data_IF_184254095792
#
_entry.id   IF_184254095792
#
_cell.length_a   1.000
_cell.length_b   1.000
_cell.length_c   1.000
_cell.angle_alpha   90.00
_cell.angle_beta   90.00
_cell.angle_gamma   90.00
#
_symmetry.space_group_name_H-M   'P 1'
#
loop_
_entity.id
_entity.type
_entity.pdbx_description
1 polymer ?
#
# COMPACT_ATOMS: atom_id res chain seq x y z
N UNK A 1 84.46 28.83 -39.60
CA UNK A 1 85.08 29.73 -38.28
C UNK A 1 83.36 30.14 -37.33
N UNK A 2 83.88 30.01 -36.41
CA UNK A 2 82.90 29.69 -35.15
C UNK A 2 81.90 30.57 -34.45
N UNK A 3 80.86 30.45 -33.86
CA UNK A 3 80.29 30.75 -33.25
C UNK A 3 78.54 31.47 -33.31
N UNK A 4 77.77 30.47 -32.58
CA UNK A 4 77.28 30.36 -31.47
C UNK A 4 75.77 31.94 -30.84
N UNK A 5 74.96 31.28 -30.75
CA UNK A 5 74.19 31.68 -29.53
C UNK A 5 72.50 31.59 -29.51
N UNK A 6 71.86 30.20 -28.72
CA UNK A 6 70.75 30.39 -27.95
C UNK A 6 69.42 31.10 -28.01
N UNK A 7 68.40 31.31 -28.47
CA UNK A 7 67.11 31.77 -27.80
C UNK A 7 66.41 31.09 -26.58
N UNK A 8 66.61 32.07 -25.51
CA UNK A 8 65.53 31.78 -25.08
C UNK A 8 64.48 31.21 -24.72
N UNK A 9 64.02 30.36 -24.10
CA UNK A 9 62.67 29.76 -23.89
C UNK A 9 61.14 30.72 -23.94
N UNK A 10 60.44 30.64 -24.50
CA UNK A 10 58.99 31.23 -23.72
C UNK A 10 57.96 30.57 -22.80
N UNK A 11 57.58 31.54 -21.90
CA UNK A 11 56.57 30.95 -20.86
C UNK A 11 55.28 30.25 -21.01
N UNK A 12 54.89 29.29 -21.17
CA UNK A 12 53.73 28.63 -21.58
C UNK A 12 52.75 28.55 -20.57
N UNK A 13 52.05 29.35 -20.49
CA UNK A 13 50.18 29.59 -19.94
C UNK A 13 49.12 28.73 -20.30
N UNK A 14 49.25 27.44 -19.63
CA UNK A 14 48.32 26.21 -19.58
C UNK A 14 46.61 26.84 -19.78
N UNK A 15 46.09 26.67 -20.89
CA UNK A 15 44.72 27.24 -20.95
C UNK A 15 43.96 25.89 -20.69
N UNK A 16 43.16 26.25 -19.97
CA UNK A 16 42.33 25.16 -19.34
C UNK A 16 40.54 24.76 -20.29
N UNK A 17 40.95 23.70 -20.34
CA UNK A 17 39.54 22.82 -21.36
C UNK A 17 38.41 23.28 -20.56
N UNK A 18 38.05 24.25 -21.93
CA UNK A 18 36.43 24.41 -22.13
C UNK A 18 35.38 23.27 -21.75
N UNK A 19 35.99 22.68 -22.75
CA UNK A 19 35.57 21.52 -23.18
C UNK A 19 34.79 20.44 -22.46
N UNK A 20 35.19 20.25 -20.95
CA UNK A 20 34.82 19.13 -20.01
C UNK A 20 33.65 19.35 -19.18
N UNK A 21 33.13 21.01 -18.86
CA UNK A 21 31.61 21.69 -18.73
C UNK A 21 31.16 21.75 -19.36
N UNK A 22 30.81 21.83 -20.76
CA UNK A 22 29.90 21.66 -21.76
C UNK A 22 29.39 20.34 -21.73
N UNK A 23 30.06 19.01 -21.69
CA UNK A 23 29.79 18.08 -21.56
C UNK A 23 28.82 17.16 -20.47
N UNK A 24 28.53 17.56 -19.53
CA UNK A 24 28.40 17.95 -18.27
C UNK A 24 26.98 18.58 -18.20
N UNK A 25 27.25 19.84 -18.54
CA UNK A 25 25.80 20.47 -19.15
C UNK A 25 25.02 19.71 -19.95
N UNK A 26 25.11 19.41 -21.30
CA UNK A 26 24.40 18.73 -22.35
C UNK A 26 23.48 17.22 -21.36
N UNK A 27 24.23 16.63 -20.55
CA UNK A 27 23.45 15.41 -20.42
C UNK A 27 22.86 15.68 -18.89
N UNK A 28 22.96 16.73 -18.46
CA UNK A 28 22.15 17.35 -17.47
C UNK A 28 20.58 18.09 -17.61
N UNK A 29 20.79 18.70 -19.21
CA UNK A 29 19.58 18.76 -19.83
C UNK A 29 18.84 17.47 -20.65
N UNK A 30 19.76 16.99 -20.93
CA UNK A 30 18.86 15.12 -21.63
C UNK A 30 17.76 14.77 -20.50
N UNK A 31 18.58 14.53 -19.33
CA UNK A 31 18.35 13.88 -18.59
C UNK A 31 16.94 14.88 -17.90
N UNK A 32 17.03 15.80 -17.59
CA UNK A 32 15.52 16.92 -17.04
C UNK A 32 14.82 16.66 -18.31
N UNK A 33 14.60 16.69 -19.20
CA UNK A 33 13.75 16.03 -20.67
C UNK A 33 13.10 14.89 -20.63
N UNK A 34 13.68 14.06 -19.81
CA UNK A 34 13.30 12.03 -19.98
C UNK A 34 13.08 12.21 -18.80
N UNK A 35 13.28 13.16 -17.58
CA UNK A 35 12.48 13.14 -16.19
C UNK A 35 10.79 13.78 -16.72
N UNK A 36 10.49 14.53 -17.34
CA UNK A 36 9.41 15.51 -17.83
C UNK A 36 8.18 14.48 -18.80
N UNK A 37 8.87 13.84 -19.77
CA UNK A 37 7.84 12.52 -20.12
C UNK A 37 7.57 11.70 -19.59
N UNK A 38 8.01 11.39 -18.28
CA UNK A 38 7.20 10.37 -17.74
C UNK A 38 5.77 10.41 -17.17
N UNK A 39 4.79 9.85 -17.52
CA UNK A 39 3.27 9.98 -17.04
C UNK A 39 3.65 10.24 -15.79
N UNK A 40 2.39 10.93 -15.61
CA UNK A 40 2.26 11.73 -14.15
C UNK A 40 1.50 10.52 -13.74
N UNK A 41 1.79 10.18 -12.73
CA UNK A 41 0.80 8.86 -12.02
C UNK A 41 -0.29 9.39 -11.03
N UNK A 42 -1.54 9.35 -11.66
CA UNK A 42 -2.84 9.80 -11.21
C UNK A 42 -2.70 9.10 -10.06
N UNK A 43 -2.56 9.66 -8.72
CA UNK A 43 -3.11 8.90 -7.76
C UNK A 43 -4.59 9.09 -7.19
N UNK A 44 -4.98 7.37 -7.26
CA UNK A 44 -6.38 7.48 -7.11
C UNK A 44 -7.14 7.78 -5.67
N UNK A 45 -7.51 8.58 -5.70
CA UNK A 45 -8.27 8.90 -4.10
C UNK A 45 -9.51 7.71 -3.59
N UNK A 46 -9.35 6.76 -3.10
CA UNK A 46 -10.29 5.79 -2.31
C UNK A 46 -11.70 6.21 -1.75
N UNK A 47 -11.34 7.70 -1.07
CA UNK A 47 -13.04 8.14 -0.69
C UNK A 47 -14.11 9.13 -1.29
N UNK A 48 -13.92 8.41 -2.48
CA UNK A 48 -14.40 9.00 -3.77
C UNK A 48 -16.12 9.00 -3.81
N UNK A 49 -16.67 8.08 -2.57
CA UNK A 49 -17.96 8.24 -2.52
C UNK A 49 -18.03 8.96 -1.25
N UNK A 50 -19.04 10.30 -1.15
CA UNK A 50 -19.19 11.31 -0.47
C UNK A 50 -19.62 10.67 0.88
N UNK A 51 -20.51 9.23 1.47
CA UNK A 51 -20.86 8.99 2.22
C UNK A 51 -19.66 8.10 3.25
N UNK A 52 -18.38 7.78 2.41
CA UNK A 52 -17.43 6.88 2.88
C UNK A 52 -16.73 7.64 4.03
N UNK A 53 -16.71 9.14 3.88
CA UNK A 53 -16.11 10.27 4.78
C UNK A 53 -16.79 9.45 6.55
N UNK A 54 -18.02 9.65 6.35
CA UNK A 54 -18.72 9.49 8.03
C UNK A 54 -18.82 8.15 8.24
N UNK A 55 -17.92 7.02 7.29
CA UNK A 55 -17.72 5.25 7.71
C UNK A 55 -16.41 4.95 7.20
N UNK A 56 -15.40 5.35 7.80
CA UNK A 56 -14.02 5.02 6.99
C UNK A 56 -13.73 3.69 7.30
N UNK A 57 -14.61 2.68 8.57
CA UNK A 57 -13.64 1.36 8.17
C UNK A 57 -14.59 0.58 7.01
N UNK A 58 -15.92 1.41 6.42
CA UNK A 58 -16.02 0.67 5.05
C UNK A 58 -15.29 1.10 4.07
N UNK A 59 -14.25 2.06 4.31
CA UNK A 59 -13.48 2.68 2.86
C UNK A 59 -12.64 1.55 2.57
N UNK A 60 -13.07 1.30 0.85
CA UNK A 60 -12.25 0.26 0.27
C UNK A 60 -11.22 1.37 -0.39
N UNK A 61 -9.41 0.29 -0.10
CA UNK A 61 -8.40 1.45 -0.50
C UNK A 61 -7.86 1.09 -1.89
N UNK A 62 -8.13 -0.12 -2.48
CA UNK A 62 -7.23 -1.14 -3.29
C UNK A 62 -8.18 -2.61 -3.61
N UNK A 63 -7.86 -3.02 -4.85
CA UNK A 63 -7.74 -3.74 -5.20
C UNK A 63 -7.02 -4.65 -6.35
N UNK A 64 -6.66 -5.55 -5.56
CA UNK A 64 -5.43 -6.61 -6.59
C UNK A 64 -5.96 -8.11 -7.21
N UNK A 65 -5.33 -8.27 -8.38
CA UNK A 65 -6.21 -9.16 -8.99
C UNK A 65 -4.60 -10.23 -10.29
N UNK A 66 -4.69 -11.48 -9.53
CA UNK A 66 -3.34 -12.06 -10.10
C UNK A 66 -3.85 -13.55 -9.97
N UNK A 67 -3.33 -14.56 -11.24
CA UNK A 67 -3.28 -15.88 -11.42
C UNK A 67 -2.19 -16.40 -10.71
N UNK A 68 -2.42 -17.25 -9.58
CA UNK A 68 -0.91 -18.20 -8.76
C UNK A 68 -1.34 -19.41 -9.13
N UNK A 69 -0.47 -20.62 -9.21
CA UNK A 69 -0.13 -21.19 -9.11
C UNK A 69 -0.16 -22.42 -7.81
N UNK A 70 -1.20 -23.46 -7.49
CA UNK A 70 -1.19 -24.35 -6.48
C UNK A 70 0.14 -25.25 -6.49
N UNK A 71 0.65 -25.52 -5.38
CA UNK A 71 1.45 -26.39 -5.42
C UNK A 71 1.33 -27.85 -6.35
N UNK A 72 -0.46 -28.21 -6.39
CA UNK A 72 -0.64 -29.13 -7.66
C UNK A 72 -0.84 -28.81 -9.17
N UNK A 73 -0.24 -27.97 -8.95
CA UNK A 73 -0.20 -27.33 -10.59
C UNK A 73 -1.29 -27.00 -11.04
N UNK A 74 -2.66 -26.55 -9.94
CA UNK A 74 -4.16 -25.63 -10.29
C UNK A 74 -3.86 -24.30 -10.65
N UNK A 75 -4.04 -23.36 -11.78
CA UNK A 75 -4.27 -22.23 -11.49
C UNK A 75 -5.54 -21.64 -10.91
N UNK A 76 -5.46 -20.67 -9.97
CA UNK A 76 -5.84 -19.99 -9.42
C UNK A 76 -6.23 -17.99 -9.69
N UNK A 77 -7.65 -17.73 -9.53
CA UNK A 77 -7.28 -15.97 -9.31
C UNK A 77 -7.30 -16.42 -7.92
N UNK A 78 -6.47 -15.12 -7.51
CA UNK A 78 -6.59 -14.52 -5.76
C UNK A 78 -6.65 -12.68 -6.16
N UNK A 79 -7.91 -12.93 -5.27
CA UNK A 79 -8.35 -11.32 -5.72
C UNK A 79 -7.93 -11.22 -4.06
N UNK A 80 -7.39 -9.28 -4.00
CA UNK A 80 -7.07 -8.85 -2.73
C UNK A 80 -7.64 -8.11 -2.78
N UNK A 81 -8.61 -7.36 -1.65
CA UNK A 81 -9.35 -6.35 -1.07
C UNK A 81 -8.81 -5.71 0.02
N UNK A 82 -8.12 -4.24 0.00
CA UNK A 82 -7.61 -3.45 1.14
C UNK A 82 -8.56 -2.47 1.34
N UNK A 83 -8.73 -2.22 2.98
CA UNK A 83 -9.74 -1.73 3.30
C UNK A 83 -9.12 -0.69 4.81
N UNK A 84 -9.55 0.08 4.90
CA UNK A 84 -9.54 0.67 5.60
C UNK A 84 -7.71 1.36 5.72
N UNK A 85 -7.26 2.68 5.04
CA UNK A 85 -5.96 2.75 5.16
C UNK A 85 -5.28 3.01 6.27
N UNK A 86 -4.27 3.27 6.33
CA UNK A 86 -3.52 3.57 7.62
C UNK A 86 -3.49 2.90 8.55
N UNK A 87 -3.53 1.95 8.61
CA UNK A 87 -3.12 0.45 9.91
C UNK A 87 -1.94 0.73 10.18
N UNK A 88 -1.26 1.45 10.59
CA UNK A 88 -0.08 0.97 10.91
C UNK A 88 0.16 0.37 12.28
N UNK A 89 1.25 -0.16 12.62
CA UNK A 89 1.22 -0.73 14.28
C UNK A 89 1.60 0.59 14.78
N UNK A 90 2.13 1.16 14.60
CA UNK A 90 2.69 2.81 15.38
C UNK A 90 1.54 3.42 15.77
N UNK A 91 0.23 3.15 15.74
CA UNK A 91 -0.61 4.04 16.25
C UNK A 91 -0.98 3.34 17.57
N UNK A 92 -0.33 2.41 18.25
CA UNK A 92 -0.26 2.57 19.95
C UNK A 92 -0.92 1.14 20.03
N UNK A 93 -2.38 1.54 20.85
CA UNK A 93 -2.91 0.21 21.75
C UNK A 93 -4.31 0.37 20.92
N UNK A 94 -4.29 0.50 19.77
CA UNK A 94 -5.40 0.87 19.05
C UNK A 94 -5.25 0.06 17.73
N UNK A 95 -6.02 -1.28 17.53
CA UNK A 95 -5.88 -1.70 15.71
C UNK A 95 -7.22 -1.72 15.75
N UNK A 96 -7.21 -1.45 14.30
CA UNK A 96 -8.50 -1.35 13.90
C UNK A 96 -9.18 -2.69 13.69
N UNK A 97 -10.62 -2.58 13.53
CA UNK A 97 -11.52 -3.83 13.36
C UNK A 97 -12.47 -3.56 11.74
N UNK A 98 -12.35 -4.76 11.30
CA UNK A 98 -13.77 -4.11 10.07
C UNK A 98 -14.94 -3.83 10.71
N UNK A 99 -16.01 -3.30 9.97
CA UNK A 99 -17.12 -2.86 10.69
C UNK A 99 -18.53 -3.46 10.94
N UNK A 100 -18.72 -3.59 11.56
CA UNK A 100 -19.77 -5.33 11.57
C UNK A 100 -21.21 -4.50 10.83
N UNK A 101 -21.44 -3.44 10.71
CA UNK A 101 -22.26 -2.88 9.99
C UNK A 101 -22.33 -2.96 8.91
N UNK A 102 -21.40 -2.87 8.31
CA UNK A 102 -20.94 -2.93 6.44
C UNK A 102 -21.22 -4.39 5.82
N UNK A 103 -21.37 -4.45 4.56
CA UNK A 103 -21.62 -5.98 3.87
C UNK A 103 -20.23 -5.73 2.97
N UNK A 104 -19.20 -6.53 2.77
CA UNK A 104 -18.02 -6.36 1.94
C UNK A 104 -18.40 -7.31 0.87
N UNK A 105 -18.29 -7.22 -0.40
CA UNK A 105 -18.77 -8.15 -1.41
C UNK A 105 -17.93 -7.79 -2.24
N UNK A 106 -17.77 -8.60 -3.21
CA UNK A 106 -17.08 -8.97 -4.36
C UNK A 106 -17.56 -9.87 -5.66
N UNK A 107 -17.26 -9.19 -6.33
CA UNK A 107 -18.57 -9.10 -7.43
C UNK A 107 -17.75 -9.99 -8.52
N UNK A 108 -18.00 -11.17 -9.30
CA UNK A 108 -16.95 -11.45 -10.47
C UNK A 108 -18.25 -11.65 -11.33
N UNK A 109 -17.73 -10.78 -12.40
CA UNK A 109 -18.69 -10.22 -13.74
C UNK A 109 -17.99 -10.84 -15.03
N UNK A 110 -18.80 -11.13 -15.79
CA UNK A 110 -18.58 -11.63 -17.21
C UNK A 110 -18.00 -9.94 -17.76
N UNK A 111 -16.77 -10.34 -18.71
CA UNK A 111 -16.14 -9.49 -18.90
C UNK A 111 -16.69 -8.60 -20.44
N UNK A 112 -17.42 -9.56 -21.22
CA UNK A 112 -18.03 -9.07 -21.98
C UNK A 112 -19.28 -8.93 -21.76
N UNK A 113 -20.38 -9.37 -20.90
CA UNK A 113 -21.69 -8.64 -21.04
C UNK A 113 -21.99 -7.57 -19.38
N UNK A 114 -20.91 -7.67 -18.51
CA UNK A 114 -21.02 -7.48 -17.61
C UNK A 114 -22.02 -7.68 -16.13
N UNK A 115 -22.49 -9.07 -16.87
CA UNK A 115 -23.77 -9.61 -15.82
C UNK A 115 -22.79 -10.60 -15.15
N UNK A 116 -23.06 -10.54 -13.21
CA UNK A 116 -22.57 -11.64 -11.99
C UNK A 116 -22.49 -12.83 -12.37
N UNK A 117 -21.49 -13.36 -12.39
CA UNK A 117 -21.39 -14.61 -12.71
C UNK A 117 -21.04 -15.23 -10.96
N UNK A 118 -20.73 -14.85 -10.14
CA UNK A 118 -20.55 -15.16 -8.65
C UNK A 118 -20.15 -13.76 -7.99
N UNK A 119 -20.54 -14.00 -6.62
CA UNK A 119 -20.65 -12.94 -5.61
C UNK A 119 -20.42 -13.70 -4.33
N UNK A 120 -19.03 -13.08 -3.27
CA UNK A 120 -18.92 -12.97 -2.13
C UNK A 120 -19.18 -12.27 -0.98
N UNK A 121 -19.57 -12.75 -0.22
CA UNK A 121 -20.11 -11.24 0.65
C UNK A 121 -19.67 -11.77 1.98
N UNK A 122 -18.81 -10.87 2.82
CA UNK A 122 -18.30 -11.48 3.78
C UNK A 122 -18.88 -9.91 4.99
N UNK A 123 -19.41 -10.67 5.91
CA UNK A 123 -20.14 -10.10 7.22
C UNK A 123 -18.98 -10.33 8.40
N UNK A 124 -18.51 -9.06 9.45
CA UNK A 124 -17.59 -8.84 9.99
C UNK A 124 -18.98 -9.12 11.28
N UNK A 125 -18.48 -9.75 12.52
CA UNK A 125 -18.90 -10.07 13.74
C UNK A 125 -18.59 -8.78 14.46
N UNK A 126 -19.47 -8.19 15.73
CA UNK A 126 -19.28 -6.68 16.04
C UNK A 126 -18.22 -7.17 17.65
N UNK A 127 -17.72 -5.59 17.81
CA UNK A 127 -16.33 -5.34 18.17
C UNK A 127 -16.48 -3.85 19.61
N UNK A 128 -17.62 -4.03 19.92
CA UNK A 128 -17.89 -3.30 20.93
C UNK A 128 -18.64 -3.85 22.29
N UNK A 129 -18.47 -2.64 22.74
CA UNK A 129 -18.32 -2.88 24.91
C UNK A 129 -19.99 -3.73 25.32
N UNK A 130 -20.86 -3.68 24.09
CA UNK A 130 -22.31 -3.64 23.81
C UNK A 130 -23.28 -5.05 23.66
N UNK A 131 -22.28 -5.12 22.52
CA UNK A 131 -22.74 -6.67 21.76
C UNK A 131 -21.51 -7.22 21.19
N UNK A 132 -20.29 -6.89 21.19
CA UNK A 132 -18.85 -7.29 20.46
C UNK A 132 -18.29 -8.08 22.20
N UNK A 133 -16.98 -9.11 21.60
CA UNK A 133 -16.50 -10.34 21.91
C UNK A 133 -15.32 -9.30 22.75
N UNK A 134 -15.96 -8.82 23.79
CA UNK A 134 -14.11 -8.33 24.75
C UNK A 134 -14.31 -8.83 25.64
N UNK A 135 -13.01 -9.28 26.14
CA UNK A 135 -12.55 -10.32 27.16
C UNK A 135 -12.54 -9.20 28.69
N UNK A 136 -12.33 -8.08 28.47
CA UNK A 136 -11.84 -7.33 29.66
C UNK A 136 -12.93 -5.98 28.68
N UNK A 137 -13.61 -5.10 29.54
CA UNK A 137 -14.33 -3.92 29.29
C UNK A 137 -14.02 -2.83 30.30
N UNK A 138 -13.12 -3.33 31.42
CA UNK A 138 -12.40 -1.93 31.87
C UNK A 138 -10.94 -1.79 32.02
N UNK A 139 -10.84 -1.25 30.66
CA UNK A 139 -10.00 -0.84 30.30
C UNK A 139 -9.87 -0.06 29.31
N UNK A 140 -8.96 0.97 29.22
CA UNK A 140 -8.74 1.87 27.67
C UNK A 140 -8.58 1.09 26.70
N UNK A 141 -7.44 -0.09 26.77
CA UNK A 141 -6.58 -0.66 25.86
C UNK A 141 -8.20 -1.27 25.02
N UNK A 142 -7.76 -0.85 23.31
CA UNK A 142 -8.72 -1.71 22.60
C UNK A 142 -8.82 -3.08 22.44
N UNK A 143 -7.16 -3.13 22.05
CA UNK A 143 -6.64 -4.56 21.53
C UNK A 143 -6.44 -5.40 22.93
N UNK A 144 -5.40 -4.91 23.34
CA UNK A 144 -4.91 -5.50 24.47
C UNK A 144 -5.60 -5.80 25.86
N UNK A 145 -5.55 -6.77 26.65
CA UNK A 145 -6.48 -6.80 27.60
C UNK A 145 -6.14 -6.11 28.45
N UNK A 146 -5.22 -5.63 28.88
CA UNK A 146 -5.21 -4.38 29.53
C UNK A 146 -4.29 -4.92 30.95
N UNK A 147 -4.51 -6.09 31.19
CA UNK A 147 -3.58 -6.94 32.93
C UNK A 147 -2.51 -7.11 33.03
N UNK A 148 -1.51 -7.61 31.97
CA UNK A 148 -0.47 -7.33 32.00
C UNK A 148 0.75 -6.94 30.86
N UNK A 149 1.62 -6.39 31.18
CA UNK A 149 2.87 -5.78 29.83
C UNK A 149 3.36 -7.37 29.26
N UNK A 150 3.09 -7.26 27.28
CA UNK A 150 3.61 -7.91 26.69
C UNK A 150 2.95 -7.81 25.76
N UNK A 151 3.64 -8.71 24.51
CA UNK A 151 2.96 -8.54 22.90
C UNK A 151 1.97 -9.55 23.07
N UNK A 152 0.86 -9.71 22.32
CA UNK A 152 0.06 -10.71 21.74
C UNK A 152 1.15 -11.81 20.33
N UNK A 153 1.12 -12.81 21.29
CA UNK A 153 1.52 -14.13 20.23
C UNK A 153 0.98 -14.73 19.14
N UNK A 154 -0.19 -15.06 19.25
CA UNK A 154 -1.89 -15.70 18.68
C UNK A 154 -2.84 -15.05 18.77
N UNK A 155 -3.78 -15.39 17.76
CA UNK A 155 -4.97 -14.47 17.62
C UNK A 155 -5.80 -15.34 19.02
N UNK A 156 -5.90 -14.61 19.59
CA UNK A 156 -7.40 -14.94 21.23
C UNK A 156 -6.89 -15.38 21.75
N UNK A 157 -5.57 -15.08 22.41
CA UNK A 157 -4.59 -15.11 23.33
C UNK A 157 -4.92 -14.90 24.73
N UNK A 158 -4.22 -15.02 25.79
CA UNK A 158 -4.93 -14.57 27.19
C UNK A 158 -4.69 -12.86 27.12
N UNK A 159 -3.59 -12.23 26.32
CA UNK A 159 -3.50 -11.03 26.26
C UNK A 159 -3.81 -10.10 24.89
N UNK A 160 -5.08 -11.12 24.10
CA UNK A 160 -5.64 -9.99 23.19
C UNK A 160 -6.88 -9.53 23.88
N UNK A 161 -7.83 -8.46 23.59
CA UNK A 161 -9.11 -8.52 24.26
C UNK A 161 -10.13 -8.91 23.92
N UNK A 162 -10.19 -8.63 22.45
CA UNK A 162 -11.01 -9.63 21.18
C UNK A 162 -10.42 -9.94 20.15
N UNK A 163 -11.26 -10.86 19.72
CA UNK A 163 -10.98 -11.69 18.14
C UNK A 163 -12.18 -11.09 17.43
N UNK A 164 -12.18 -10.91 16.25
CA UNK A 164 -13.70 -10.80 15.08
C UNK A 164 -13.21 -11.83 14.33
N UNK A 165 -14.93 -12.66 14.25
CA UNK A 165 -14.54 -13.16 12.89
C UNK A 165 -15.51 -12.48 11.98
N UNK A 166 -15.44 -13.37 10.94
CA UNK A 166 -16.54 -12.97 9.76
C UNK A 166 -17.30 -14.62 8.86
N UNK A 167 -18.00 -14.11 8.30
CA UNK A 167 -18.76 -15.17 7.93
C UNK A 167 -18.53 -14.99 6.31
N UNK A 168 -18.42 -15.80 5.12
CA UNK A 168 -18.58 -15.65 4.05
C UNK A 168 -19.74 -16.49 3.28
N UNK A 169 -20.14 -15.61 2.57
CA UNK A 169 -21.41 -16.09 1.81
C UNK A 169 -21.23 -16.41 0.26
N UNK A 170 -21.05 -17.75 -0.48
CA UNK A 170 -20.89 -17.34 -1.79
C UNK A 170 -22.31 -17.68 -2.74
N UNK A 171 -22.81 -16.23 -3.52
CA UNK A 171 -23.54 -16.60 -4.34
C UNK A 171 -23.20 -16.72 -5.58
N UNK A 172 -24.48 -17.65 -6.44
CA UNK A 172 -23.87 -17.67 -7.62
C UNK A 172 -24.88 -16.43 -8.30
N UNK A 173 -24.63 -16.27 -9.46
CA UNK A 173 -24.58 -15.29 -10.69
C UNK A 173 -26.37 -15.48 -11.07
N UNK A 174 -27.40 -14.10 -11.69
CA UNK A 174 -28.14 -14.98 -12.00
C UNK A 174 -28.18 -15.07 -13.68
#
# INVERSE_FOLDING_TARGET
>A
MKRSSTPVGLNRRSLHSHNAVKGLAGAALVASTLLCTLPTATASSHSDAPLIKLDPQANLTDVYTFIRNRPTGQKVLVVEVNVHPFCEPGDGVMYDAFSPDALYSIHITNPTTGAEAQRYDFKFSPVDTVSGNYKNKDTILRYGRGTQIGPIQTVGDARQNFVQSYTVTKVAGN
#
